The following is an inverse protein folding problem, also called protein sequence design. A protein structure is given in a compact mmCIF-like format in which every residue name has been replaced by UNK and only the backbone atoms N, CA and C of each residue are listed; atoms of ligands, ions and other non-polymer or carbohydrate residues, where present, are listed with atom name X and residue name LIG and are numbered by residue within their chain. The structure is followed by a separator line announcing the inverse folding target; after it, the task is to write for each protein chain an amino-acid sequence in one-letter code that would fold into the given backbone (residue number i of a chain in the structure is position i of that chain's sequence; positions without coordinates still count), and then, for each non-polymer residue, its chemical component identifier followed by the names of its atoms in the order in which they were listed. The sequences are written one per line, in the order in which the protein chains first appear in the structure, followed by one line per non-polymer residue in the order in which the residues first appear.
data_IF_376702586597
#
_entry.id   IF_376702586597
#
_cell.length_a   1.000
_cell.length_b   1.000
_cell.length_c   1.000
_cell.angle_alpha   90.00
_cell.angle_beta   90.00
_cell.angle_gamma   90.00
#
_symmetry.space_group_name_H-M   'P 1'
#
loop_
_entity.id
_entity.type
_entity.pdbx_description
1 polymer ?
#
# COMPACT_ATOMS: atom_id res chain seq x y z
N UNK A 1 2.80 7.90 -12.21
CA UNK A 1 3.09 7.99 -11.44
C UNK A 1 2.74 5.78 -11.29
N UNK A 2 3.92 5.22 -11.57
CA UNK A 2 3.75 3.95 -11.68
C UNK A 2 3.42 3.09 -10.62
N UNK A 3 2.67 2.08 -10.22
CA UNK A 3 2.48 1.15 -9.40
C UNK A 3 3.46 0.60 -8.64
N UNK A 4 4.64 0.01 -9.14
CA UNK A 4 5.89 -0.11 -8.56
C UNK A 4 6.51 0.63 -7.70
N UNK A 5 6.47 2.38 -8.09
CA UNK A 5 6.85 3.37 -7.25
C UNK A 5 6.34 3.70 -5.93
N UNK A 6 5.05 3.06 -5.99
CA UNK A 6 4.36 3.34 -4.77
C UNK A 6 4.52 2.50 -3.96
N UNK A 7 4.55 0.85 -4.39
CA UNK A 7 5.03 -0.09 -3.56
C UNK A 7 6.03 0.07 -2.78
N UNK A 8 7.02 0.56 -4.10
CA UNK A 8 8.69 1.21 -3.06
C UNK A 8 8.84 1.57 -2.21
N UNK A 9 7.89 3.46 -2.02
CA UNK A 9 7.54 4.34 -0.98
C UNK A 9 7.27 3.71 -0.16
N UNK A 10 5.70 3.27 -0.22
CA UNK A 10 5.22 2.04 0.96
C UNK A 10 6.15 1.32 1.85
N UNK A 11 7.35 0.68 1.20
CA UNK A 11 7.91 0.11 1.97
C UNK A 11 9.02 0.29 2.45
N UNK A 12 9.83 1.17 2.03
CA UNK A 12 11.11 2.36 2.79
C UNK A 12 9.81 3.29 4.04
N UNK A 13 8.42 3.62 3.79
CA UNK A 13 7.67 4.36 4.73
C UNK A 13 7.90 2.87 5.99
N UNK A 14 6.81 2.02 5.78
CA UNK A 14 6.98 1.04 6.69
C UNK A 14 8.37 0.64 7.68
N UNK A 15 9.27 0.30 6.98
CA UNK A 15 10.31 -0.13 7.63
C UNK A 15 11.14 1.30 8.52
N UNK A 16 10.52 2.41 7.93
CA UNK A 16 10.90 3.23 8.94
C UNK A 16 10.29 3.61 10.21
N UNK A 17 9.03 3.39 10.07
CA UNK A 17 7.57 3.32 10.98
C UNK A 17 8.19 2.18 11.97
N UNK A 18 8.30 0.86 11.73
CA UNK A 18 8.08 -0.43 12.53
C UNK A 18 9.99 -0.60 12.38
N UNK A 19 11.21 -0.56 13.20
CA UNK A 19 11.96 -1.31 13.41
C UNK A 19 11.69 -2.93 13.05
N UNK A 20 12.54 -3.56 11.81
CA UNK A 20 11.86 -4.27 11.41
C UNK A 20 12.75 -5.80 12.02
N UNK A 21 11.55 -6.55 13.07
CA UNK A 21 12.16 -8.08 13.29
C UNK A 21 11.32 -8.65 12.84
N UNK A 22 9.68 -8.62 12.78
CA UNK A 22 8.64 -9.09 12.08
C UNK A 22 7.62 -8.32 11.28
N UNK A 23 7.25 -9.29 10.29
CA UNK A 23 6.33 -8.84 9.46
C UNK A 23 6.87 -9.43 8.75
N UNK A 24 6.03 -10.64 7.34
CA UNK A 24 5.00 -10.38 6.28
C UNK A 24 4.44 -9.20 6.57
N UNK A 25 4.22 -8.58 6.02
CA UNK A 25 3.51 -6.98 6.14
C UNK A 25 2.62 -7.45 4.64
N UNK A 26 2.41 -8.58 4.37
CA UNK A 26 1.17 -8.84 3.02
C UNK A 26 0.36 -7.54 3.40
N UNK A 27 0.56 -6.47 2.39
CA UNK A 27 -1.03 -5.62 2.38
C UNK A 27 -1.99 -6.59 1.50
N UNK A 28 -2.35 -6.99 2.54
CA UNK A 28 -3.81 -7.52 1.92
C UNK A 28 -4.32 -6.66 1.01
N UNK A 29 -4.48 -7.22 -0.21
CA UNK A 29 -5.37 -5.77 -1.04
C UNK A 29 -6.58 -5.36 -0.37
N UNK A 30 -7.30 -6.01 -0.06
CA UNK A 30 -8.41 -5.70 0.92
C UNK A 30 -8.00 -4.41 1.76
N UNK A 31 -6.78 -4.15 2.56
CA UNK A 31 -6.39 -3.19 3.93
C UNK A 31 -6.27 -1.54 2.33
N UNK A 32 -5.58 -2.02 0.96
CA UNK A 32 -5.64 -0.70 0.06
C UNK A 32 -7.03 -0.45 -0.76
N UNK A 33 -7.96 -1.51 -0.75
CA UNK A 33 -8.97 -1.18 -1.11
C UNK A 33 -10.11 -0.76 -0.11
N UNK A 34 -9.94 -0.89 0.91
CA UNK A 34 -10.82 -0.39 1.77
C UNK A 34 -10.79 1.44 2.17
N UNK A 35 -8.64 1.39 2.32
CA UNK A 35 -8.46 2.97 2.01
C UNK A 35 -9.10 3.31 1.28
N UNK A 36 -8.98 3.20 0.26
CA UNK A 36 -9.31 4.28 -1.11
C UNK A 36 -10.87 4.20 -0.92
N UNK A 37 -11.56 3.07 -0.32
CA UNK A 37 -13.23 3.35 -0.66
C UNK A 37 -13.34 4.15 0.67
N UNK A 38 -12.25 4.72 1.79
CA UNK A 38 -12.66 5.40 2.78
C UNK A 38 -12.46 7.03 2.23
N UNK A 39 -11.40 6.70 1.56
CA UNK A 39 -11.27 8.38 0.70
C UNK A 39 -11.47 8.70 -0.45
N UNK A 40 -12.33 8.42 -0.96
CA UNK A 40 -13.36 8.18 -2.25
C UNK A 40 -12.42 8.10 -3.33
N UNK A 41 -10.96 7.58 -2.89
CA UNK A 41 -10.03 7.27 -4.04
C UNK A 41 -10.75 6.41 -5.60
N UNK A 42 -10.90 6.61 -6.32
CA UNK A 42 -11.30 5.65 -7.71
C UNK A 42 -10.62 4.75 -7.87
N UNK A 43 -11.06 4.03 -8.33
CA UNK A 43 -9.98 2.90 -8.48
C UNK A 43 -10.20 2.78 -9.84
N UNK A 44 -9.46 3.37 -10.84
CA UNK A 44 -9.17 3.13 -12.51
C UNK A 44 -9.13 1.92 -12.43
N UNK A 45 -9.94 1.35 -13.20
CA UNK A 45 -9.67 0.27 -13.66
C UNK A 45 -9.24 0.56 -15.21
N UNK A 46 -7.89 0.41 -15.50
CA UNK A 46 -8.00 0.08 -17.12
C UNK A 46 -7.98 -1.18 -17.79
N UNK A 47 -8.92 -1.22 -18.95
CA UNK A 47 -9.66 -2.38 -19.31
C UNK A 47 -8.40 -3.41 -19.56
#
# INVERSE_FOLDING_TARGET
MSGEMIQTKVKEFLQKMYSYENSEFNFLIGWLERFKARHGIKSYRIC
#
